data_IF_915359413171
#
_entry.id   IF_915359413171
#
_cell.length_a   1.000
_cell.length_b   1.000
_cell.length_c   1.000
_cell.angle_alpha   90.00
_cell.angle_beta   90.00
_cell.angle_gamma   90.00
#
_symmetry.space_group_name_H-M   'P 1'
#
loop_
_entity.id
_entity.type
_entity.pdbx_description
1 polymer ?
#
# COMPACT_ATOMS: atom_id res chain seq x y z
N UNK A 1 8.75 9.40 -2.07
CA UNK A 1 9.18 8.34 -0.96
C UNK A 1 10.14 9.91 0.56
N UNK A 2 11.19 10.54 -0.65
CA UNK A 2 11.91 11.32 0.51
C UNK A 2 11.07 12.32 0.90
N UNK A 3 10.35 13.23 0.03
CA UNK A 3 9.44 14.10 0.88
C UNK A 3 7.87 14.10 1.80
N UNK A 4 7.44 12.83 1.80
CA UNK A 4 6.20 12.40 2.41
C UNK A 4 7.34 12.22 3.75
N UNK A 5 8.50 11.39 4.01
CA UNK A 5 9.32 11.27 5.16
C UNK A 5 9.94 12.78 6.00
N UNK A 6 9.83 13.63 5.15
CA UNK A 6 10.49 14.87 5.62
C UNK A 6 9.90 16.05 6.11
N UNK A 7 8.65 15.49 5.41
CA UNK A 7 6.88 16.48 6.23
C UNK A 7 5.62 15.68 5.51
N UNK A 8 5.37 15.02 6.90
CA UNK A 8 3.86 14.07 6.97
C UNK A 8 2.46 14.84 6.76
N UNK A 9 3.19 15.77 5.60
CA UNK A 9 1.52 16.25 5.71
C UNK A 9 0.35 15.68 4.57
N UNK A 10 -1.00 16.01 4.72
CA UNK A 10 -2.13 14.97 3.73
C UNK A 10 -1.16 15.22 2.35
N UNK A 11 -1.45 16.18 2.08
CA UNK A 11 -1.20 17.10 0.71
C UNK A 11 0.03 16.07 0.10
N UNK A 12 1.68 15.93 0.89
CA UNK A 12 2.39 15.07 0.65
C UNK A 12 1.90 13.49 0.21
N UNK A 13 0.80 13.03 0.97
CA UNK A 13 0.70 11.92 1.40
C UNK A 13 -0.43 11.27 -0.05
N UNK A 14 -1.56 12.24 -0.30
CA UNK A 14 -1.81 12.60 -1.50
C UNK A 14 -1.32 12.36 -2.56
N UNK A 15 0.08 13.28 -2.69
CA UNK A 15 1.27 12.99 -3.88
C UNK A 15 2.19 11.85 -4.35
N UNK A 16 1.85 11.14 -2.89
CA UNK A 16 2.44 9.31 -2.53
C UNK A 16 1.37 8.42 -3.63
N UNK A 17 0.00 8.89 -3.41
CA UNK A 17 -1.20 7.83 -3.42
C UNK A 17 -1.27 8.19 -5.07
N UNK A 18 -1.14 9.15 -5.34
CA UNK A 18 -1.04 9.98 -7.17
C UNK A 18 -0.12 9.05 -8.07
N UNK A 19 0.98 9.07 -7.14
CA UNK A 19 2.18 8.36 -7.75
C UNK A 19 2.14 6.36 -8.09
N UNK A 20 1.36 6.40 -7.44
CA UNK A 20 1.03 4.67 -7.41
C UNK A 20 -0.04 4.18 -8.13
N UNK A 21 -0.83 4.86 -8.82
CA UNK A 21 -1.83 5.19 -9.49
C UNK A 21 -1.27 3.83 -10.75
N UNK A 22 -2.40 2.75 -10.79
CA UNK A 22 -2.11 2.20 -11.87
C UNK A 22 -1.47 0.99 -11.27
N UNK A 23 -0.30 0.90 -10.40
CA UNK A 23 0.64 -0.09 -10.11
C UNK A 23 -0.38 -0.81 -9.50
N UNK A 24 0.31 -2.51 -9.57
CA UNK A 24 -0.68 -3.87 -9.05
C UNK A 24 0.13 -3.77 -8.07
N UNK A 25 -1.11 -3.94 -6.96
CA UNK A 25 -0.55 -4.18 -5.47
C UNK A 25 -1.26 -5.78 -5.11
N UNK A 26 -0.86 -6.48 -3.89
CA UNK A 26 -1.63 -7.80 -3.61
C UNK A 26 -2.27 -7.05 -2.03
N UNK A 27 -3.40 -8.00 -1.50
CA UNK A 27 -3.92 -7.96 -0.19
C UNK A 27 -3.13 -8.60 0.29
N UNK A 28 -3.37 -8.56 1.82
CA UNK A 28 -2.98 -9.64 2.72
C UNK A 28 -3.09 -11.19 2.38
N UNK A 29 -4.21 -11.25 1.80
CA UNK A 29 -4.86 -12.95 0.85
C UNK A 29 -3.58 -13.21 -0.28
N UNK A 30 -3.16 -11.87 -0.61
CA UNK A 30 -2.48 -12.00 -1.83
C UNK A 30 -3.17 -11.78 -3.43
N UNK A 31 -4.02 -11.39 -2.83
CA UNK A 31 -5.10 -10.88 -4.31
C UNK A 31 -4.50 -9.83 -5.08
N UNK A 32 -4.18 -9.75 -5.94
CA UNK A 32 -4.10 -8.48 -6.78
C UNK A 32 -4.70 -7.76 -7.10
N UNK A 33 -4.86 -6.56 -6.86
CA UNK A 33 -5.37 -5.29 -7.28
C UNK A 33 -4.64 -3.87 -7.99
N UNK A 34 -5.61 -3.20 -8.21
CA UNK A 34 -4.53 -2.17 -8.88
C UNK A 34 -5.71 -1.05 -8.55
N UNK A 35 -5.50 0.57 -8.42
CA UNK A 35 -6.15 1.59 -7.97
C UNK A 35 -6.13 2.61 -9.02
N UNK A 36 -7.21 3.26 -9.96
CA UNK A 36 -7.58 4.50 -10.51
C UNK A 36 -7.63 5.65 -9.42
N UNK A 37 -7.37 6.97 -9.72
CA UNK A 37 -8.03 8.16 -9.43
C UNK A 37 -8.84 8.88 -10.18
N UNK A 38 -10.24 8.79 -9.82
CA UNK A 38 -10.94 9.47 -10.73
C UNK A 38 -10.92 11.07 -11.06
N UNK A 39 -10.56 11.59 -12.11
CA UNK A 39 -10.63 12.86 -12.64
C UNK A 39 -11.97 13.45 -12.82
N UNK A 40 -12.61 14.45 -12.15
CA UNK A 40 -13.74 15.20 -12.27
C UNK A 40 -14.00 15.90 -14.23
N UNK A 41 -15.06 16.62 -14.49
CA UNK A 41 -14.80 17.34 -15.58
C UNK A 41 -14.00 18.72 -15.31
N UNK A 42 -13.51 19.11 -14.39
CA UNK A 42 -12.30 19.88 -14.47
C UNK A 42 -11.07 19.50 -14.60
N UNK A 43 -10.42 18.04 -14.98
CA UNK A 43 -9.47 17.85 -14.51
C UNK A 43 -9.24 17.56 -12.94
N UNK A 44 -9.56 18.46 -12.14
CA UNK A 44 -9.21 17.89 -10.64
C UNK A 44 -9.94 16.72 -10.21
N UNK A 45 -8.89 16.28 -9.30
CA UNK A 45 -8.90 14.65 -9.12
C UNK A 45 -10.03 14.52 -7.58
N UNK A 46 -11.17 13.92 -7.93
CA UNK A 46 -12.16 13.29 -6.68
C UNK A 46 -11.73 13.32 -5.54
N UNK A 47 -10.99 12.94 -4.95
CA UNK A 47 -9.87 12.19 -3.79
C UNK A 47 -10.73 10.77 -3.71
N UNK A 48 -11.29 10.51 -4.81
CA UNK A 48 -11.87 8.88 -4.92
C UNK A 48 -10.99 7.84 -5.23
N UNK A 49 -10.66 6.76 -4.96
CA UNK A 49 -9.64 5.51 -5.60
C UNK A 49 -10.75 4.59 -5.86
N UNK A 50 -10.88 3.99 -7.34
CA UNK A 50 -11.20 3.26 -7.94
C UNK A 50 -10.24 1.60 -7.85
N UNK A 51 -10.64 1.32 -7.25
CA UNK A 51 -9.94 -0.29 -7.07
C UNK A 51 -10.39 -1.14 -7.55
N UNK A 52 -9.53 -1.46 -9.02
CA UNK A 52 -9.99 -2.42 -9.92
C UNK A 52 -9.13 -3.91 -9.56
N UNK A 53 -10.43 -5.04 -9.50
CA UNK A 53 -10.00 -6.55 -9.07
C UNK A 53 -10.69 -7.56 -10.12
N UNK A 54 -10.81 -7.52 -11.47
CA UNK A 54 -11.32 -8.31 -12.52
C UNK A 54 -12.80 -8.24 -12.80
N UNK A 55 -13.70 -8.23 -11.91
CA UNK A 55 -15.02 -8.03 -12.22
C UNK A 55 -16.13 -7.28 -12.08
N UNK A 56 -15.39 -6.60 -10.47
CA UNK A 56 -16.45 -5.04 -10.00
C UNK A 56 -15.37 -4.33 -9.34
N UNK A 57 -15.13 -3.35 -9.72
CA UNK A 57 -14.47 -2.18 -9.44
C UNK A 57 -15.48 -1.52 -7.90
N UNK A 58 -14.65 -0.77 -7.02
CA UNK A 58 -15.03 -0.32 -5.69
C UNK A 58 -14.40 0.78 -5.64
N UNK A 59 -15.68 1.66 -5.38
CA UNK A 59 -14.70 2.88 -4.73
C UNK A 59 -14.41 2.69 -3.53
N UNK A 60 -13.33 3.36 -3.36
CA UNK A 60 -12.29 3.44 -1.95
C UNK A 60 -12.55 5.27 -1.74
N UNK A 61 -13.07 5.76 -0.21
CA UNK A 61 -13.01 7.18 0.00
C UNK A 61 -11.60 7.71 0.43
N UNK A 62 -11.27 8.76 -0.21
CA UNK A 62 -9.84 9.36 0.67
C UNK A 62 -10.22 9.43 2.16
N UNK A 63 -11.33 9.80 2.86
CA UNK A 63 -11.57 9.65 4.17
C UNK A 63 -10.96 8.49 4.90
N UNK A 64 -11.38 7.74 4.00
CA UNK A 64 -11.18 6.09 4.68
C UNK A 64 -9.93 5.65 4.38
N UNK A 65 -9.02 6.40 3.75
CA UNK A 65 -7.07 6.47 3.92
C UNK A 65 -7.06 6.89 4.80
N UNK A 66 -7.11 8.41 4.76
CA UNK A 66 -6.86 9.23 6.04
C UNK A 66 -7.12 8.77 7.37
N UNK A 67 -8.12 8.22 7.59
CA UNK A 67 -8.70 7.23 8.56
C UNK A 67 -7.71 6.30 9.28
N UNK A 68 -7.35 5.18 8.35
CA UNK A 68 -6.33 4.38 8.10
C UNK A 68 -5.14 4.39 8.63
N UNK A 69 -4.15 6.09 8.14
CA UNK A 69 -2.86 6.35 8.47
C UNK A 69 -3.07 7.14 9.70
N UNK A 70 -4.23 7.61 10.23
CA UNK A 70 -4.20 8.41 11.47
C UNK A 70 -4.30 6.58 12.77
N UNK A 71 -4.97 5.43 12.30
CA UNK A 71 -4.67 4.67 13.47
C UNK A 71 -3.42 3.70 13.36
N UNK A 72 -2.07 3.80 12.62
CA UNK A 72 -1.39 3.56 12.99
C UNK A 72 -0.34 3.48 13.71
N UNK A 73 -0.33 2.46 14.71
CA UNK A 73 0.20 2.77 16.30
C UNK A 73 1.73 1.90 16.51
N UNK A 74 2.00 1.50 15.45
CA UNK A 74 3.06 0.86 15.57
C UNK A 74 4.04 0.35 14.13
N UNK A 75 5.20 -0.42 14.31
CA UNK A 75 5.90 -0.42 12.84
C UNK A 75 4.95 -1.57 11.92
N UNK A 76 4.84 -2.50 12.77
CA UNK A 76 4.49 -4.18 12.39
C UNK A 76 3.02 -4.08 12.74
N UNK A 77 2.21 -4.07 11.44
CA UNK A 77 0.38 -4.02 11.66
C UNK A 77 0.21 -5.67 11.40
N UNK A 78 -0.65 -6.58 12.19
CA UNK A 78 -0.60 -7.81 11.95
C UNK A 78 -1.83 -8.07 11.17
N UNK A 79 -2.71 -7.26 11.29
CA UNK A 79 -3.72 -7.79 9.94
C UNK A 79 -4.89 -6.28 9.83
N UNK A 80 -5.41 -6.43 8.19
CA UNK A 80 -5.94 -5.16 8.10
C UNK A 80 -7.06 -4.36 9.05
N UNK A 81 -7.67 -5.21 9.61
CA UNK A 81 -8.35 -4.71 11.11
C UNK A 81 -7.71 -3.97 12.03
N UNK A 82 -6.19 -4.09 11.90
CA UNK A 82 -5.91 -3.18 13.18
C UNK A 82 -6.05 -1.93 12.49
N UNK A 83 -5.92 -1.46 11.17
CA UNK A 83 -6.03 0.18 10.77
C UNK A 83 -7.30 0.49 11.50
N UNK A 84 -8.02 -0.08 11.56
CA UNK A 84 -9.94 0.03 11.45
C UNK A 84 -10.70 -0.49 10.95
N UNK A 85 -11.79 -0.50 11.23
CA UNK A 85 -13.48 -1.20 11.26
C UNK A 85 -13.42 -0.04 9.91
N UNK A 86 -12.81 -0.37 8.61
CA UNK A 86 -12.63 0.64 7.46
C UNK A 86 -13.38 -0.17 5.97
N UNK A 87 -14.24 0.05 5.27
CA UNK A 87 -14.43 -0.71 4.12
C UNK A 87 -13.53 -0.87 3.06
N UNK A 88 -12.72 -1.60 2.76
CA UNK A 88 -12.21 -1.79 1.70
C UNK A 88 -10.73 -1.71 2.52
N UNK A 89 -10.48 -1.49 4.00
CA UNK A 89 -8.95 -1.88 4.52
C UNK A 89 -8.15 -2.78 4.16
N UNK A 90 -8.60 -3.53 3.65
CA UNK A 90 -7.95 -4.88 3.00
C UNK A 90 -6.92 -4.42 1.84
N UNK A 91 -7.55 -3.48 0.97
CA UNK A 91 -6.50 -2.65 -0.01
C UNK A 91 -5.82 -1.76 0.34
N UNK A 92 -6.39 -0.88 1.65
CA UNK A 92 -5.24 -0.17 2.35
C UNK A 92 -4.22 -0.29 2.75
N UNK A 93 -4.25 -1.38 3.42
CA UNK A 93 -3.20 -2.30 4.32
C UNK A 93 -2.42 -2.68 2.70
N UNK A 94 -2.77 -3.14 1.83
CA UNK A 94 -1.83 -3.48 1.03
C UNK A 94 -0.96 -2.04 -0.07
N UNK A 95 -1.62 -1.06 0.38
CA UNK A 95 -1.23 0.07 0.02
C UNK A 95 -0.22 0.41 1.05
N UNK A 96 -0.24 0.84 1.90
CA UNK A 96 0.10 1.11 2.96
C UNK A 96 1.67 0.16 3.07
N UNK A 97 1.58 -1.34 3.19
CA UNK A 97 2.81 -1.56 3.09
C UNK A 97 4.04 -1.52 1.86
N UNK A 98 2.94 -1.36 0.88
CA UNK A 98 4.07 -0.82 -0.42
C UNK A 98 4.57 0.39 -0.38
N UNK A 99 3.97 1.27 0.27
CA UNK A 99 4.31 2.61 0.79
C UNK A 99 5.37 2.75 1.72
N UNK A 100 5.40 1.31 2.29
CA UNK A 100 6.52 1.66 3.23
C UNK A 100 6.06 2.32 4.46
N UNK A 101 4.60 2.81 4.99
CA UNK A 101 4.21 3.19 5.97
C UNK A 101 4.21 2.58 6.88
N UNK A 102 4.12 0.54 6.93
CA UNK A 102 3.86 -0.18 8.06
C UNK A 102 4.74 -1.58 7.35
N UNK A 103 5.23 -2.27 8.45
CA UNK A 103 5.54 -3.83 7.98
C UNK A 103 4.58 -4.54 8.53
N UNK A 104 4.84 -6.02 7.72
CA UNK A 104 3.35 -6.46 7.93
C UNK A 104 3.68 -7.86 8.63
N UNK A 105 3.63 -8.78 9.02
CA UNK A 105 3.96 -10.31 9.32
C UNK A 105 4.65 -10.93 8.59
N UNK A 106 5.85 -11.90 8.42
CA UNK A 106 6.12 -12.68 7.16
C UNK A 106 5.62 -13.60 6.39
N UNK A 107 4.36 -14.59 7.81
CA UNK A 107 3.41 -15.06 7.13
C UNK A 107 2.30 -14.17 5.05
N UNK A 108 2.32 -12.92 6.10
CA UNK A 108 1.49 -12.09 4.90
C UNK A 108 2.45 -11.71 3.73
N UNK A 109 3.85 -11.19 4.45
CA UNK A 109 4.79 -10.67 3.27
C UNK A 109 5.20 -11.45 1.84
N UNK A 110 4.93 -12.97 2.28
CA UNK A 110 4.84 -14.00 1.26
C UNK A 110 3.60 -14.23 0.47
N UNK A 111 2.60 -13.74 0.80
CA UNK A 111 1.30 -14.06 0.20
C UNK A 111 1.38 -12.20 -0.69
N UNK A 112 1.77 -11.34 -0.08
CA UNK A 112 1.78 -9.68 -0.68
C UNK A 112 2.92 -10.10 -1.59
N UNK A 113 3.85 -10.74 -2.37
CA UNK A 113 4.54 -10.92 -3.18
C UNK A 113 6.14 -9.73 -2.82
N UNK A 114 6.38 -9.79 -1.45
CA UNK A 114 7.56 -9.12 -0.90
C UNK A 114 8.66 -10.60 -1.12
N UNK A 115 9.72 -10.93 -2.35
CA UNK A 115 10.68 -11.65 -2.12
C UNK A 115 11.47 -11.41 -0.74
N UNK A 116 11.48 -13.30 -0.49
CA UNK A 116 11.77 -13.01 0.83
C UNK A 116 13.08 -12.93 0.67
N UNK A 117 13.99 -11.81 1.66
CA UNK A 117 15.50 -11.80 1.55
C UNK A 117 16.06 -12.61 1.32
N UNK A 118 16.76 -13.03 -0.25
CA UNK A 118 17.33 -14.52 0.28
C UNK A 118 18.91 -14.08 0.48
N UNK A 119 18.94 -14.20 2.36
CA UNK A 119 20.22 -14.18 2.75
C UNK A 119 20.86 -15.55 2.10
N UNK A 120 21.79 -14.97 0.85
CA UNK A 120 22.83 -16.06 0.93
C UNK A 120 23.28 -15.69 -0.61
N UNK A 121 23.70 -14.20 -0.92
CA UNK A 121 24.69 -13.90 -1.76
C UNK A 121 26.05 -13.12 -1.75
N UNK A 122 26.17 -13.18 -0.76
CA UNK A 122 27.69 -12.65 -0.27
C UNK A 122 28.76 -13.94 0.31
N UNK A 123 28.33 -15.03 0.45
CA UNK A 123 29.29 -16.62 0.91
C UNK A 123 29.58 -17.15 -0.73
N UNK A 124 29.08 -16.83 -1.72
CA UNK A 124 29.88 -17.72 -2.84
C UNK A 124 30.46 -17.25 -3.57
N UNK A 125 31.44 -15.47 -3.94
CA UNK A 125 31.82 -14.99 -4.40
C UNK A 125 33.33 -15.08 -3.62
N UNK A 126 33.56 -15.51 -2.22
CA UNK A 126 34.70 -15.78 -1.88
C UNK A 126 35.52 -17.29 -1.69
N UNK A 127 35.00 -17.91 -2.45
CA UNK A 127 35.29 -19.49 -2.71
C UNK A 127 35.93 -19.94 -4.14
N UNK A 128 36.11 -18.77 -5.02
CA UNK A 128 36.36 -18.88 -6.24
C UNK A 128 37.64 -18.08 -6.52
N UNK A 129 38.81 -19.06 -5.94
CA UNK A 129 40.41 -18.60 -5.91
C UNK A 129 41.02 -17.14 -6.81
#
# INVERSE_FOLDING_TARGET
MKRWRADPTEENFWGVVLAYAGVKFKTYSGLPFSYEIKKGRNGAYTKELWIDRREKSKSLAWSSVLLALGNIKGEVVERPKALGDIRGVTYIYGMFYRFGLIDVPDNAKEKMGHPKKQKNLVAMCKSLR
#
